data_IF_869627531709
#
_entry.id   IF_869627531709
#
_cell.length_a   1.000
_cell.length_b   1.000
_cell.length_c   1.000
_cell.angle_alpha   90.00
_cell.angle_beta   90.00
_cell.angle_gamma   90.00
#
_symmetry.space_group_name_H-M   'P 1'
#
loop_
_entity.id
_entity.type
_entity.pdbx_description
1 polymer ?
#
# COMPACT_ATOMS: atom_id res chain seq x y z
N UNK A 1 -10.00 -34.42 3.79
CA UNK A 1 -8.66 -35.04 4.02
C UNK A 1 -8.48 -33.30 4.76
N UNK A 2 -8.60 -33.27 6.19
CA UNK A 2 -7.79 -31.81 6.89
C UNK A 2 -6.79 -31.30 6.48
N UNK A 3 -5.68 -30.69 5.78
CA UNK A 3 -4.73 -30.13 5.93
C UNK A 3 -3.79 -30.34 7.23
N UNK A 4 -2.99 -31.20 7.22
CA UNK A 4 -1.67 -31.10 8.34
C UNK A 4 -1.63 -29.73 9.09
N UNK A 5 -1.14 -28.96 8.48
CA UNK A 5 -1.03 -27.74 8.36
C UNK A 5 -2.69 -26.60 9.09
N UNK A 6 -3.65 -27.40 8.59
CA UNK A 6 -4.88 -26.82 9.87
C UNK A 6 -5.03 -27.17 10.51
N UNK A 7 -4.93 -28.72 10.87
CA UNK A 7 -4.56 -29.13 11.78
C UNK A 7 -3.66 -28.13 13.30
N UNK A 8 -2.63 -28.51 12.68
CA UNK A 8 -1.39 -28.06 13.68
C UNK A 8 -1.91 -26.72 14.10
N UNK A 9 -2.10 -25.21 13.05
CA UNK A 9 -2.96 -24.11 13.59
C UNK A 9 -3.86 -24.11 14.27
N UNK A 10 -4.87 -24.97 14.34
CA UNK A 10 -5.91 -25.50 15.65
C UNK A 10 -5.49 -25.42 16.54
N UNK A 11 -4.76 -26.64 17.00
CA UNK A 11 -4.37 -26.70 17.70
C UNK A 11 -2.89 -25.75 18.95
N UNK A 12 -2.45 -25.38 17.91
CA UNK A 12 -1.22 -24.16 18.23
C UNK A 12 -2.01 -22.92 18.59
N UNK A 13 -3.27 -22.59 18.07
CA UNK A 13 -4.39 -21.72 18.90
C UNK A 13 -5.33 -21.69 19.77
N UNK A 14 -5.85 -22.99 20.87
CA UNK A 14 -6.53 -23.54 21.37
C UNK A 14 -5.05 -23.77 22.26
N UNK A 15 -4.22 -23.43 22.39
CA UNK A 15 -2.94 -24.08 23.16
C UNK A 15 -3.21 -22.47 24.88
N UNK A 16 -3.18 -22.60 26.30
CA UNK A 16 -3.78 -22.50 27.19
C UNK A 16 -2.19 -21.10 26.93
N UNK A 17 -2.74 -20.04 27.73
CA UNK A 17 -1.70 -18.99 27.80
C UNK A 17 -0.31 -19.55 28.05
N UNK A 18 -0.02 -20.21 28.85
CA UNK A 18 0.83 -20.02 29.71
C UNK A 18 2.17 -20.78 28.07
N UNK A 19 1.48 -21.63 27.48
CA UNK A 19 1.78 -22.48 26.66
C UNK A 19 2.13 -21.20 25.08
N UNK A 20 1.05 -20.59 24.87
CA UNK A 20 1.36 -19.46 23.83
C UNK A 20 2.96 -18.57 24.11
N UNK A 21 2.92 -18.54 25.39
CA UNK A 21 3.76 -17.41 26.29
C UNK A 21 5.19 -18.26 25.64
N UNK A 22 5.31 -18.84 25.84
CA UNK A 22 6.69 -19.97 25.90
C UNK A 22 6.94 -20.02 24.26
N UNK A 23 5.70 -20.11 23.37
CA UNK A 23 5.95 -20.01 21.87
C UNK A 23 6.82 -19.02 21.54
N UNK A 24 5.51 -17.91 21.75
CA UNK A 24 6.27 -16.85 21.68
C UNK A 24 7.84 -15.98 22.20
N UNK A 25 7.96 -16.64 23.42
CA UNK A 25 9.47 -16.60 23.70
C UNK A 25 10.38 -17.08 22.73
N UNK A 26 9.94 -18.58 22.65
CA UNK A 26 10.93 -18.94 21.49
C UNK A 26 11.28 -18.40 20.06
N UNK A 27 9.75 -17.80 19.69
CA UNK A 27 9.75 -17.91 18.27
C UNK A 27 9.32 -16.37 17.58
N UNK A 28 8.59 -15.34 18.69
CA UNK A 28 8.68 -14.34 18.88
C UNK A 28 9.81 -13.50 18.40
N UNK A 29 10.86 -13.66 18.99
CA UNK A 29 11.96 -12.78 18.22
C UNK A 29 12.64 -12.89 17.09
N UNK A 30 12.69 -14.05 16.68
CA UNK A 30 12.82 -14.16 15.05
C UNK A 30 11.73 -14.50 14.47
N UNK A 31 10.76 -14.21 14.19
CA UNK A 31 9.02 -13.77 13.42
C UNK A 31 9.66 -12.15 13.27
N UNK A 32 9.54 -11.59 14.61
CA UNK A 32 9.37 -9.95 14.42
C UNK A 32 10.79 -9.78 13.56
N UNK A 33 12.22 -10.18 13.49
CA UNK A 33 13.36 -9.87 12.69
C UNK A 33 13.02 -9.96 11.33
N UNK A 34 11.98 -11.24 11.05
CA UNK A 34 12.11 -11.26 9.57
C UNK A 34 10.83 -10.47 9.03
N UNK A 35 9.61 -10.00 10.24
CA UNK A 35 8.95 -9.55 9.42
C UNK A 35 9.11 -8.07 9.72
N UNK A 36 10.12 -7.10 10.39
CA UNK A 36 10.80 -5.79 10.32
C UNK A 36 11.46 -5.64 9.04
N UNK A 37 12.27 -6.76 8.79
CA UNK A 37 13.33 -6.83 7.21
C UNK A 37 12.25 -7.14 6.11
N UNK A 38 11.08 -7.82 5.76
CA UNK A 38 9.89 -7.61 4.86
C UNK A 38 9.69 -6.35 4.70
N UNK A 39 9.10 -5.57 6.16
CA UNK A 39 8.45 -4.50 5.99
C UNK A 39 9.86 -3.29 5.25
N UNK A 40 10.64 -3.17 5.63
CA UNK A 40 12.02 -2.53 5.32
C UNK A 40 11.88 -2.92 4.21
N UNK A 41 11.84 -4.27 3.50
CA UNK A 41 12.64 -3.90 1.86
C UNK A 41 11.05 -4.08 1.08
N UNK A 42 9.47 -3.79 1.73
CA UNK A 42 8.37 -3.88 1.20
C UNK A 42 7.91 -5.30 0.22
N UNK A 43 8.58 -6.48 0.69
CA UNK A 43 8.46 -7.61 0.58
C UNK A 43 7.39 -8.19 0.48
N UNK A 44 5.79 -8.33 0.23
CA UNK A 44 5.05 -8.47 0.37
C UNK A 44 4.73 -10.06 0.67
N UNK A 45 5.13 -10.97 0.06
CA UNK A 45 5.49 -12.53 -0.09
C UNK A 45 6.44 -13.06 1.41
N UNK A 46 7.73 -12.09 1.36
CA UNK A 46 8.62 -12.12 2.88
C UNK A 46 7.13 -12.24 4.26
N UNK A 47 6.61 -11.01 4.16
CA UNK A 47 5.53 -10.92 5.05
C UNK A 47 4.79 -12.57 4.89
N UNK A 48 4.27 -12.80 4.20
CA UNK A 48 2.95 -13.82 4.11
C UNK A 48 4.05 -15.16 4.42
N UNK A 49 5.15 -14.85 4.49
CA UNK A 49 6.18 -16.25 4.58
C UNK A 49 6.02 -16.39 6.33
N UNK A 50 6.47 -14.90 6.78
CA UNK A 50 6.54 -14.81 7.97
C UNK A 50 4.58 -15.42 8.87
N UNK A 51 3.91 -14.64 8.16
CA UNK A 51 2.55 -15.17 8.79
C UNK A 51 1.99 -16.61 8.44
N UNK A 52 2.70 -17.68 7.64
CA UNK A 52 2.50 -18.32 7.62
C UNK A 52 3.46 -19.59 8.36
N UNK A 53 4.33 -19.18 8.60
CA UNK A 53 5.74 -20.17 9.79
C UNK A 53 4.90 -19.66 11.38
N UNK A 54 4.88 -18.29 11.63
CA UNK A 54 4.66 -17.55 13.10
C UNK A 54 3.21 -17.19 13.45
N UNK A 55 1.87 -17.47 12.71
CA UNK A 55 1.11 -16.75 12.78
C UNK A 55 0.73 -16.98 14.08
N UNK A 56 1.08 -17.44 15.01
CA UNK A 56 0.57 -17.59 16.63
C UNK A 56 1.83 -17.04 17.36
N UNK A 57 2.53 -16.15 16.84
CA UNK A 57 3.44 -15.22 17.45
C UNK A 57 2.65 -13.60 17.43
N UNK A 58 3.07 -12.47 17.94
CA UNK A 58 2.77 -11.06 17.75
C UNK A 58 2.81 -10.55 16.32
N UNK A 59 4.13 -10.73 15.94
CA UNK A 59 4.55 -10.85 14.44
C UNK A 59 3.73 -11.53 13.23
N UNK A 60 3.74 -12.40 13.41
CA UNK A 60 2.53 -13.36 12.47
C UNK A 60 1.61 -12.98 12.52
N UNK A 61 0.68 -12.28 13.95
CA UNK A 61 -0.70 -11.26 13.30
C UNK A 61 -0.49 -10.27 12.82
N UNK A 62 0.34 -9.22 13.10
CA UNK A 62 0.66 -8.34 12.21
C UNK A 62 1.37 -8.43 11.10
N UNK A 63 1.53 -9.68 10.95
CA UNK A 63 2.17 -9.96 9.50
C UNK A 63 0.43 -10.19 8.37
N UNK A 64 -0.32 -10.65 9.21
CA UNK A 64 -1.55 -11.31 8.75
C UNK A 64 -2.60 -9.98 8.48
N UNK A 65 -2.14 -8.84 9.48
CA UNK A 65 -2.78 -7.54 9.22
C UNK A 65 -2.23 -6.77 8.40
N UNK A 66 -1.28 -7.11 7.78
CA UNK A 66 -0.32 -6.36 6.58
C UNK A 66 -0.75 -7.04 5.44
N UNK A 67 -0.69 -8.46 5.45
CA UNK A 67 -1.58 -8.59 4.29
C UNK A 67 -2.91 -8.24 4.10
N UNK A 68 -3.78 -8.73 4.88
CA UNK A 68 -5.02 -7.88 4.99
C UNK A 68 -5.46 -6.66 4.03
N UNK A 69 -4.62 -5.57 4.61
CA UNK A 69 -4.08 -3.80 4.15
C UNK A 69 -3.59 -4.35 2.81
N UNK A 70 -3.06 -5.00 2.67
CA UNK A 70 -2.39 -4.96 1.24
C UNK A 70 -3.55 -5.83 -0.22
N UNK A 71 -4.45 -6.66 0.41
CA UNK A 71 -5.43 -7.38 -0.53
C UNK A 71 -6.46 -6.13 -0.09
N UNK A 72 -6.89 -5.49 0.92
CA UNK A 72 -8.04 -4.41 0.79
C UNK A 72 -7.66 -3.49 -0.90
N UNK A 73 -6.44 -2.93 -0.49
CA UNK A 73 -5.85 -1.90 -1.01
C UNK A 73 -5.34 -2.00 -2.32
N UNK A 74 -5.14 -3.45 -2.62
CA UNK A 74 -5.25 -4.21 -4.66
C UNK A 74 -6.24 -4.51 -4.59
N UNK A 75 -7.82 -4.07 -4.00
CA UNK A 75 -9.19 -4.45 -4.61
C UNK A 75 -9.45 -5.92 -4.77
N UNK A 76 -8.70 -6.72 -3.52
CA UNK A 76 -9.14 -8.40 -3.05
C UNK A 76 -9.94 -8.59 -1.62
N UNK A 77 -11.22 -7.85 -1.72
CA UNK A 77 -11.80 -7.63 -0.19
C UNK A 77 -11.85 -8.99 -0.21
N UNK A 78 -12.28 -10.10 -0.71
CA UNK A 78 -12.56 -11.32 -0.15
C UNK A 78 -11.75 -12.04 0.58
N UNK A 79 -10.30 -11.46 -0.04
CA UNK A 79 -8.99 -12.31 0.77
C UNK A 79 -8.94 -11.48 2.07
N UNK A 80 -8.97 -9.75 2.03
CA UNK A 80 -8.88 -8.85 3.04
C UNK A 80 -10.10 -9.63 4.44
N UNK A 81 -10.70 -10.01 4.17
CA UNK A 81 -12.01 -10.31 4.90
C UNK A 81 -11.75 -11.52 5.67
N UNK A 82 -11.10 -12.71 4.94
CA UNK A 82 -9.86 -13.71 5.30
C UNK A 82 -9.21 -13.66 6.33
N UNK A 83 -8.29 -12.51 6.27
CA UNK A 83 -7.32 -12.00 6.67
C UNK A 83 -7.45 -11.60 8.22
N UNK A 84 -8.76 -10.79 7.94
CA UNK A 84 -9.31 -10.11 8.97
C UNK A 84 -9.98 -10.90 9.98
N UNK A 85 -10.88 -11.69 9.22
CA UNK A 85 -11.66 -12.94 10.34
C UNK A 85 -10.55 -14.11 11.24
N UNK A 86 -9.45 -14.04 10.45
CA UNK A 86 -8.26 -14.88 11.10
C UNK A 86 -7.76 -14.04 12.36
N UNK A 87 -7.31 -12.86 12.65
CA UNK A 87 -7.04 -12.38 13.68
C UNK A 87 -8.43 -11.88 14.68
N UNK A 88 -9.70 -11.90 13.88
CA UNK A 88 -10.63 -11.64 15.39
C UNK A 88 -10.47 -12.83 15.92
N UNK A 89 -10.67 -14.09 15.29
CA UNK A 89 -10.86 -15.36 16.24
C UNK A 89 -9.62 -15.66 17.12
N UNK A 90 -8.77 -14.57 16.85
CA UNK A 90 -7.45 -14.99 17.63
C UNK A 90 -7.58 -14.26 18.54
N UNK A 91 -6.82 -14.91 20.10
CA UNK A 91 -7.01 -14.46 21.33
C UNK A 91 -6.26 -13.24 21.83
N UNK A 92 -5.62 -12.50 20.52
CA UNK A 92 -5.28 -10.87 20.74
C UNK A 92 -6.26 -10.32 19.97
N UNK A 93 -7.45 -10.07 19.66
CA UNK A 93 -8.18 -9.32 18.55
C UNK A 93 -8.43 -8.12 19.43
N UNK A 94 -8.26 -8.37 20.77
CA UNK A 94 -8.78 -7.12 21.28
C UNK A 94 -7.73 -6.16 21.71
N UNK A 95 -6.69 -6.38 21.16
CA UNK A 95 -5.42 -5.52 20.87
C UNK A 95 -5.48 -4.69 19.84
N UNK A 96 -6.31 -5.08 18.81
CA UNK A 96 -6.31 -4.09 17.55
C UNK A 96 -8.04 -3.78 17.05
N UNK A 97 -8.64 -3.85 18.43
CA UNK A 97 -9.95 -2.84 18.78
C UNK A 97 -9.66 -1.71 18.72
N UNK A 98 -10.95 -0.41 18.24
CA UNK A 98 -11.65 -0.90 17.37
C UNK A 98 -11.61 -0.90 15.84
N UNK A 99 -10.44 -1.03 15.28
CA UNK A 99 -9.75 -0.50 14.07
C UNK A 99 -9.61 -2.00 13.43
N UNK A 100 -9.77 -3.41 13.93
CA UNK A 100 -9.71 -4.40 13.09
C UNK A 100 -11.12 -4.87 12.49
N UNK A 101 -12.59 -4.59 13.65
CA UNK A 101 -13.78 -4.57 13.01
C UNK A 101 -13.96 -3.39 12.05
N UNK A 102 -13.59 -2.84 12.38
CA UNK A 102 -14.00 -1.88 11.04
C UNK A 102 -13.32 -1.73 10.07
N UNK A 103 -12.51 -2.86 10.08
CA UNK A 103 -11.52 -2.94 8.92
C UNK A 103 -12.02 -4.14 8.21
N UNK A 104 -12.14 -5.09 8.77
CA UNK A 104 -13.53 -6.13 8.74
C UNK A 104 -14.46 -5.85 8.31
N UNK A 105 -15.49 -5.19 8.58
CA UNK A 105 -16.49 -4.68 7.93
C UNK A 105 -16.69 -3.50 7.05
N UNK A 106 -15.31 -3.37 6.69
CA UNK A 106 -14.78 -2.83 5.19
C UNK A 106 -14.82 -3.45 4.12
N UNK A 107 -14.33 -4.49 4.64
CA UNK A 107 -13.61 -5.47 3.58
C UNK A 107 -14.68 -6.22 3.21
N UNK A 108 -15.87 -6.74 4.16
CA UNK A 108 -17.05 -7.64 4.16
C UNK A 108 -17.60 -6.61 2.88
N UNK A 109 -18.20 -5.78 3.40
CA UNK A 109 -19.01 -4.60 2.22
C UNK A 109 -18.75 -4.58 1.02
N UNK A 110 -17.30 -4.18 0.89
CA UNK A 110 -16.63 -4.46 0.11
C UNK A 110 -16.71 -5.45 -1.30
N UNK A 111 -16.35 -6.39 -0.32
CA UNK A 111 -17.17 -8.15 -1.06
C UNK A 111 -18.26 -8.43 -1.15
N UNK A 112 -19.01 -7.36 -1.02
CA UNK A 112 -20.85 -7.58 -1.40
C UNK A 112 -21.41 -8.36 -0.44
N UNK A 113 -20.69 -8.45 0.89
CA UNK A 113 -21.40 -9.16 2.22
C UNK A 113 -22.04 -8.20 3.02
N UNK A 114 -22.75 -7.27 2.49
CA UNK A 114 -23.48 -6.24 3.58
C UNK A 114 -24.06 -6.66 5.21
N UNK A 115 -24.96 -7.57 4.70
CA UNK A 115 -25.64 -8.65 6.37
C UNK A 115 -24.05 -8.93 7.17
N UNK A 116 -22.96 -9.32 7.10
CA UNK A 116 -22.22 -9.27 8.25
C UNK A 116 -21.63 -8.30 8.41
N UNK A 117 -21.53 -7.11 7.62
CA UNK A 117 -20.47 -6.38 7.64
C UNK A 117 -21.15 -5.26 8.95
N UNK A 118 -22.67 -5.46 8.94
CA UNK A 118 -23.61 -4.43 9.59
C UNK A 118 -23.44 -5.56 10.67
N UNK A 119 -23.30 -7.02 10.69
CA UNK A 119 -22.96 -7.56 11.85
C UNK A 119 -21.99 -7.44 13.00
N UNK A 120 -20.97 -7.19 12.34
CA UNK A 120 -19.43 -7.27 12.97
C UNK A 120 -19.74 -5.57 13.89
N UNK A 121 -19.88 -4.91 13.06
CA UNK A 121 -20.69 -3.09 13.31
C UNK A 121 -21.26 -3.22 14.75
N UNK A 122 -22.38 -4.09 14.85
CA UNK A 122 -23.34 -4.43 15.74
C UNK A 122 -22.37 -4.79 17.18
N UNK A 123 -21.43 -6.28 17.12
CA UNK A 123 -20.98 -6.16 17.82
C UNK A 123 -20.39 -5.52 18.51
N UNK A 124 -19.87 -4.52 17.18
CA UNK A 124 -18.57 -3.72 18.00
C UNK A 124 -19.35 -2.54 18.74
N UNK A 125 -20.15 -2.20 18.76
CA UNK A 125 -21.50 -1.31 19.25
C UNK A 125 -21.79 -2.00 20.45
N UNK A 126 -22.18 -3.04 20.56
CA UNK A 126 -22.82 -3.72 21.91
C UNK A 126 -21.54 -4.15 22.97
N UNK A 127 -20.01 -4.31 22.44
CA UNK A 127 -19.36 -4.62 23.35
C UNK A 127 -17.98 -3.27 23.66
N UNK A 128 -18.56 -2.70 22.71
CA UNK A 128 -18.18 -0.90 23.27
C UNK A 128 -18.40 0.41 23.55
N UNK A 129 -20.04 0.22 22.96
CA UNK A 129 -20.84 1.36 22.60
C UNK A 129 -20.38 2.20 21.51
N UNK A 130 -21.26 3.01 21.73
CA UNK A 130 -21.41 4.52 20.58
C UNK A 130 -19.88 5.37 21.14
N UNK A 131 -18.81 4.87 21.47
CA UNK A 131 -17.94 5.92 21.65
C UNK A 131 -17.29 5.48 20.33
N UNK A 132 -16.74 7.77 20.44
CA UNK A 132 -16.05 8.06 19.57
C UNK A 132 -14.48 7.22 19.63
N UNK A 133 -14.27 6.61 18.60
CA UNK A 133 -12.63 6.43 18.84
C UNK A 133 -11.65 6.83 17.53
N UNK A 134 -10.33 6.87 18.16
CA UNK A 134 -8.96 7.99 17.39
C UNK A 134 -8.82 6.61 16.97
N UNK A 135 -8.92 6.30 15.27
CA UNK A 135 -7.79 5.69 14.64
C UNK A 135 -6.99 6.76 13.95
N UNK A 136 -5.46 6.29 14.34
CA UNK A 136 -4.47 7.57 13.68
C UNK A 136 -4.98 8.54 14.11
N UNK A 137 -5.15 9.87 13.24
CA UNK A 137 -5.58 11.43 13.31
C UNK A 137 -7.05 11.63 13.42
N UNK A 138 -7.63 11.05 13.07
CA UNK A 138 -9.29 10.71 13.23
C UNK A 138 -9.98 9.75 13.79
N UNK A 139 -11.06 10.83 14.39
CA UNK A 139 -12.20 10.52 15.07
C UNK A 139 -13.14 10.14 14.50
N UNK A 140 -13.38 8.72 14.98
CA UNK A 140 -14.84 7.76 13.98
C UNK A 140 -15.69 7.45 15.40
N UNK A 141 -16.79 7.45 15.29
CA UNK A 141 -17.60 7.15 15.67
C UNK A 141 -19.11 6.35 15.05
N UNK A 142 -19.29 5.42 15.55
CA UNK A 142 -20.74 5.07 14.55
C UNK A 142 -22.09 5.69 15.16
N UNK A 143 -22.97 5.46 13.90
CA UNK A 143 -24.66 6.29 14.32
C UNK A 143 -24.95 5.58 15.53
N UNK A 144 -26.19 6.23 16.51
CA UNK A 144 -26.45 5.65 17.99
C UNK A 144 -27.85 4.67 16.83
N UNK A 145 -28.32 4.96 15.21
CA UNK A 145 -29.22 4.54 14.61
C UNK A 145 -28.84 3.11 14.08
N UNK A 146 -28.72 2.12 14.32
CA UNK A 146 -28.50 1.15 13.69
C UNK A 146 -29.15 1.28 12.27
N UNK A 147 -30.00 1.98 11.28
CA UNK A 147 -30.44 1.61 10.45
C UNK A 147 -29.88 2.83 9.60
N UNK A 148 -29.21 3.12 10.20
CA UNK A 148 -28.17 4.76 9.36
C UNK A 148 -26.57 4.05 8.91
N UNK A 149 -25.72 2.51 9.66
CA UNK A 149 -25.20 1.81 9.29
C UNK A 149 -24.93 1.66 8.01
N UNK A 150 -25.43 0.86 7.32
CA UNK A 150 -25.70 0.90 5.77
C UNK A 150 -24.72 1.89 5.13
N UNK A 151 -25.47 3.64 5.41
CA UNK A 151 -24.78 4.67 4.50
C UNK A 151 -23.71 5.53 5.14
N UNK A 152 -23.14 4.90 6.67
CA UNK A 152 -22.42 5.35 7.08
C UNK A 152 -21.17 4.60 6.64
N UNK A 153 -21.59 2.97 6.49
CA UNK A 153 -20.18 2.46 5.98
C UNK A 153 -20.53 2.55 4.53
N UNK A 154 -20.92 2.71 3.55
CA UNK A 154 -20.75 3.31 2.28
C UNK A 154 -19.57 4.66 2.51
N UNK A 155 -19.96 5.54 3.17
CA UNK A 155 -19.26 6.77 3.32
C UNK A 155 -17.65 6.39 3.94
N UNK A 156 -18.10 5.43 4.81
CA UNK A 156 -16.53 5.15 6.07
C UNK A 156 -15.36 4.10 4.73
N UNK A 157 -16.27 3.07 3.64
CA UNK A 157 -15.39 2.28 3.00
C UNK A 157 -14.89 3.62 1.66
N UNK A 158 -15.87 4.61 1.01
CA UNK A 158 -14.95 5.64 0.04
C UNK A 158 -14.65 6.23 1.21
N UNK A 159 -14.23 6.68 2.24
CA UNK A 159 -12.89 7.99 2.46
C UNK A 159 -11.64 6.77 3.02
N UNK A 160 -11.65 5.64 3.43
CA UNK A 160 -10.68 4.50 3.96
C UNK A 160 -10.62 3.62 2.68
N UNK A 161 -10.90 3.63 1.40
CA UNK A 161 -10.59 3.40 0.33
C UNK A 161 -10.53 3.86 -1.20
N UNK A 162 -11.17 5.21 -0.61
CA UNK A 162 -10.97 6.34 -1.88
C UNK A 162 -9.73 6.91 -1.87
N UNK A 163 -8.70 6.01 -1.33
CA UNK A 163 -7.48 6.20 -2.47
C UNK A 163 -8.22 6.35 -3.47
N UNK A 164 -8.37 7.34 -4.76
CA UNK A 164 -8.54 7.28 -5.42
C UNK A 164 -7.92 6.16 -6.30
N UNK A 165 -8.73 5.17 -7.06
CA UNK A 165 -7.99 4.32 -8.30
C UNK A 165 -6.54 4.64 -9.04
N UNK A 166 -5.65 4.27 -8.93
CA UNK A 166 -4.92 5.48 -9.72
C UNK A 166 -5.10 6.05 -10.50
N UNK A 167 -5.48 7.60 -10.51
CA UNK A 167 -6.03 8.49 -11.00
C UNK A 167 -4.31 8.93 -12.11
N UNK A 168 -4.93 8.66 -13.31
CA UNK A 168 -3.57 8.53 -14.31
C UNK A 168 -2.62 9.87 -13.93
N UNK A 169 -1.27 10.30 -14.17
CA UNK A 169 -0.27 11.27 -13.43
C UNK A 169 0.01 11.60 -15.26
N UNK A 170 -1.10 12.07 -16.07
CA UNK A 170 -1.30 11.86 -17.22
C UNK A 170 -0.30 13.59 -17.85
N UNK A 171 -0.18 14.56 -16.70
CA UNK A 171 1.37 15.84 -17.28
C UNK A 171 1.60 16.14 -15.99
N UNK A 172 2.73 16.89 -16.15
CA UNK A 172 3.49 17.57 -15.01
C UNK A 172 2.61 18.41 -14.21
N UNK A 173 2.87 17.69 -12.57
CA UNK A 173 1.61 18.24 -11.88
C UNK A 173 0.47 17.50 -11.55
N UNK A 174 0.40 16.51 -12.40
CA UNK A 174 -1.00 16.12 -12.32
C UNK A 174 -2.33 16.41 -13.18
N UNK A 175 -2.55 17.43 -13.04
CA UNK A 175 -3.82 18.19 -13.75
C UNK A 175 -3.38 19.21 -14.53
N UNK A 176 -4.10 20.15 -15.22
CA UNK A 176 -4.53 21.38 -16.01
C UNK A 176 -3.31 22.59 -14.58
N UNK A 177 -4.25 22.34 -13.91
CA UNK A 177 -4.17 23.34 -12.81
C UNK A 177 -2.41 23.33 -12.13
N UNK A 178 -2.21 22.17 -12.51
CA UNK A 178 -0.70 22.19 -11.50
C UNK A 178 -0.34 22.07 -10.08
N UNK A 179 -1.74 21.37 -9.49
CA UNK A 179 -2.46 21.80 -8.26
C UNK A 179 -2.71 20.36 -7.71
N UNK A 180 -2.51 18.77 -8.33
CA UNK A 180 -2.73 17.95 -7.98
C UNK A 180 -1.91 17.15 -6.66
N UNK A 181 -3.02 16.82 -5.72
CA UNK A 181 -2.15 15.75 -5.00
C UNK A 181 -2.04 14.68 -5.15
N UNK A 182 -1.22 13.94 -4.64
CA UNK A 182 -1.57 12.38 -4.88
C UNK A 182 -2.52 12.39 -3.26
N UNK A 183 -3.03 10.80 -3.21
CA UNK A 183 -3.80 10.54 -2.02
C UNK A 183 -2.17 10.29 -1.09
N UNK A 184 -2.58 10.44 0.21
CA UNK A 184 -1.64 9.60 1.24
C UNK A 184 -1.69 7.75 0.74
N UNK A 185 -1.12 7.55 -0.11
CA UNK A 185 -1.07 5.92 -0.17
C UNK A 185 0.21 5.49 0.49
N UNK A 186 -0.17 4.34 0.92
CA UNK A 186 0.61 2.98 1.56
C UNK A 186 2.05 3.69 2.73
N UNK A 187 2.12 3.02 3.59
CA UNK A 187 3.02 3.62 4.70
C UNK A 187 4.72 3.37 3.61
N UNK A 188 5.14 4.64 3.79
CA UNK A 188 6.38 4.78 2.71
C UNK A 188 7.03 3.88 3.16
N UNK A 189 6.95 2.65 1.95
CA UNK A 189 8.46 1.85 1.53
C UNK A 189 9.73 2.58 1.56
N UNK A 190 10.75 2.37 2.63
CA UNK A 190 11.72 2.81 2.75
C UNK A 190 12.84 2.33 1.73
N UNK A 191 12.20 1.56 0.75
CA UNK A 191 13.27 0.91 -0.34
C UNK A 191 12.28 1.12 -1.91
N UNK A 192 12.46 1.56 -2.72
CA UNK A 192 12.21 1.77 -4.05
C UNK A 192 11.65 -0.22 -4.63
N UNK A 193 10.60 0.10 -4.98
CA UNK A 193 10.23 -1.43 -5.27
C UNK A 193 10.69 -1.60 -6.67
N UNK A 194 11.82 -0.70 -7.50
CA UNK A 194 12.41 -0.81 -8.71
C UNK A 194 13.02 0.16 -8.58
N UNK A 195 14.35 -0.45 -9.71
CA UNK A 195 15.22 1.50 -10.06
C UNK A 195 15.83 1.05 -11.64
N UNK A 196 15.00 1.91 -12.83
CA UNK A 196 15.28 2.09 -13.55
C UNK A 196 16.76 3.14 -14.49
N UNK A 197 17.50 2.54 -14.90
CA UNK A 197 18.09 3.47 -15.31
C UNK A 197 18.11 3.84 -16.56
N UNK A 198 17.95 5.96 -16.19
CA UNK A 198 17.74 6.87 -17.50
C UNK A 198 19.02 6.79 -18.87
N UNK A 199 19.86 6.32 -18.43
CA UNK A 199 21.26 6.61 -19.46
C UNK A 199 21.56 4.62 -19.70
N UNK A 200 21.41 4.89 -21.22
CA UNK A 200 22.00 3.41 -22.00
C UNK A 200 23.10 3.16 -21.37
N UNK A 201 23.99 3.62 -21.44
CA UNK A 201 25.99 3.66 -21.09
C UNK A 201 25.95 4.74 -20.48
N UNK A 202 27.79 4.78 -20.32
CA UNK A 202 28.27 5.89 -19.17
C UNK A 202 28.58 7.14 -19.96
N UNK A 203 28.62 6.87 -21.38
CA UNK A 203 28.82 8.34 -22.09
C UNK A 203 27.28 9.06 -21.93
N UNK A 204 26.18 8.10 -21.75
CA UNK A 204 24.63 9.44 -21.77
C UNK A 204 24.50 9.48 -20.33
N UNK A 205 25.20 8.58 -19.58
CA UNK A 205 25.38 9.04 -17.91
C UNK A 205 26.08 10.82 -17.65
N UNK A 206 27.45 10.46 -18.53
CA UNK A 206 28.02 12.07 -18.47
C UNK A 206 27.17 12.98 -19.56
N UNK A 207 26.90 13.07 -20.33
CA UNK A 207 25.87 14.21 -20.93
C UNK A 207 25.01 14.47 -20.09
N UNK A 208 23.74 13.41 -19.25
CA UNK A 208 23.48 13.99 -18.35
C UNK A 208 24.00 14.75 -17.09
N UNK A 209 25.18 14.34 -16.60
CA UNK A 209 25.47 15.22 -15.69
C UNK A 209 26.07 16.47 -16.10
N UNK A 210 26.60 16.55 -17.10
CA UNK A 210 27.13 17.63 -17.86
C UNK A 210 25.87 18.67 -18.24
N UNK A 211 24.99 18.76 -18.59
CA UNK A 211 23.37 19.22 -18.53
C UNK A 211 23.07 19.58 -17.08
N UNK A 212 23.23 18.44 -16.30
CA UNK A 212 22.77 19.19 -15.03
C UNK A 212 23.30 20.19 -14.19
N UNK A 213 24.62 20.23 -14.56
CA UNK A 213 25.49 20.91 -13.59
C UNK A 213 25.79 22.20 -14.80
N UNK A 214 25.57 22.65 -15.71
CA UNK A 214 24.69 23.58 -16.91
C UNK A 214 24.01 24.40 -16.52
N UNK A 215 22.91 23.42 -15.97
CA UNK A 215 22.07 24.03 -15.55
C UNK A 215 22.32 24.82 -14.19
N UNK A 216 22.65 24.43 -13.30
CA UNK A 216 22.73 24.61 -12.17
C UNK A 216 23.32 25.68 -11.84
N UNK A 217 24.53 25.79 -13.17
CA UNK A 217 25.81 27.13 -12.71
C UNK A 217 24.77 28.26 -13.58
N UNK A 218 23.92 28.17 -14.13
CA UNK A 218 23.02 28.95 -14.96
C UNK A 218 22.08 29.17 -14.26
N UNK A 219 21.23 28.81 -13.11
CA UNK A 219 20.28 29.21 -12.12
C UNK A 219 18.82 28.63 -12.48
N UNK A 220 19.03 27.83 -14.07
CA UNK A 220 18.19 27.35 -14.53
C UNK A 220 17.32 26.39 -13.39
N UNK A 221 15.99 25.98 -13.32
CA UNK A 221 15.53 24.87 -12.80
C UNK A 221 15.93 23.60 -13.38
N UNK A 222 16.52 22.53 -13.01
CA UNK A 222 16.92 21.53 -13.41
C UNK A 222 15.57 20.35 -13.94
N UNK A 223 15.38 20.37 -14.91
CA UNK A 223 14.31 19.84 -15.62
C UNK A 223 12.95 19.12 -15.36
N UNK A 224 12.07 20.17 -15.49
CA UNK A 224 10.78 19.47 -15.78
C UNK A 224 10.81 18.53 -16.55
N UNK A 225 10.76 18.60 -17.94
CA UNK A 225 10.99 18.17 -19.17
C UNK A 225 11.13 16.56 -18.81
N UNK A 226 11.58 15.46 -17.55
CA UNK A 226 11.92 14.70 -17.28
C UNK A 226 11.06 13.90 -16.12
N UNK A 227 10.10 14.29 -16.06
CA UNK A 227 9.32 13.92 -14.67
C UNK A 227 8.17 12.68 -15.85
N UNK A 228 8.29 11.59 -14.91
CA UNK A 228 7.76 10.67 -15.30
C UNK A 228 5.98 10.76 -15.45
N UNK A 229 5.47 10.58 -15.94
CA UNK A 229 3.88 10.41 -15.97
C UNK A 229 3.46 8.57 -15.95
N UNK A 230 2.43 9.10 -15.25
CA UNK A 230 1.79 7.46 -14.90
C UNK A 230 0.45 7.33 -15.24
N UNK A 231 0.00 5.85 -16.26
CA UNK A 231 -0.82 6.15 -17.22
C UNK A 231 -1.55 4.58 -17.39
N UNK A 232 -2.67 4.41 -16.54
CA UNK A 232 -3.32 2.83 -16.13
C UNK A 232 -1.82 1.74 -15.95
N UNK A 233 -1.59 1.00 -16.19
CA UNK A 233 -0.18 0.29 -15.73
C UNK A 233 1.38 0.59 -15.94
N UNK A 234 1.35 1.43 -17.05
CA UNK A 234 2.68 2.07 -17.40
C UNK A 234 2.89 3.47 -16.42
N UNK A 235 4.49 3.35 -16.45
CA UNK A 235 5.28 4.69 -16.35
C UNK A 235 6.18 5.01 -17.56
N UNK A 236 5.50 6.35 -17.78
CA UNK A 236 6.27 6.69 -19.26
C UNK A 236 6.88 7.70 -18.99
N UNK A 237 8.30 7.33 -19.43
CA UNK A 237 9.51 8.69 -18.63
C UNK A 237 10.46 9.04 -19.84
N UNK A 238 10.85 10.31 -20.92
CA UNK A 238 11.27 10.67 -21.57
C UNK A 238 12.62 10.68 -20.57
N UNK A 239 13.68 10.08 -21.45
CA UNK A 239 15.10 10.40 -21.42
C UNK A 239 15.16 11.19 -22.41
N UNK A 240 16.71 11.77 -23.17
CA UNK A 240 17.04 13.14 -24.21
C UNK A 240 17.22 11.80 -25.14
N UNK A 241 17.23 10.86 -25.42
CA UNK A 241 17.17 9.88 -26.79
C UNK A 241 16.36 8.99 -26.98
N UNK A 242 15.20 8.28 -26.40
CA UNK A 242 14.07 7.94 -26.05
C UNK A 242 12.84 8.31 -25.09
N UNK A 243 11.30 7.78 -25.15
CA UNK A 243 10.52 7.66 -24.29
C UNK A 243 10.64 6.16 -23.74
N UNK A 244 10.55 5.43 -22.50
CA UNK A 244 10.34 4.27 -22.46
C UNK A 244 8.96 3.75 -21.46
N UNK A 245 8.37 3.39 -21.59
CA UNK A 245 7.30 3.00 -20.70
C UNK A 245 7.93 1.16 -20.26
N UNK A 246 7.23 1.93 -18.72
CA UNK A 246 7.56 0.49 -18.07
C UNK A 246 6.53 0.37 -17.22
N UNK A 247 6.28 -1.35 -16.70
CA UNK A 247 5.36 -1.88 -16.08
C UNK A 247 5.46 -0.94 -14.24
N UNK A 248 4.24 -0.72 -13.79
CA UNK A 248 4.61 0.28 -12.92
C UNK A 248 4.78 -0.68 -11.65
N UNK A 249 3.89 -1.84 -11.37
CA UNK A 249 4.50 -2.29 -10.30
C UNK A 249 6.40 -3.54 -10.73
N UNK A 250 6.50 -4.09 -11.72
CA UNK A 250 7.41 -4.44 -11.86
C UNK A 250 8.86 -3.80 -12.23
N UNK A 251 8.89 -2.43 -12.71
CA UNK A 251 9.99 -2.11 -13.59
C UNK A 251 10.22 -2.60 -14.91
N UNK A 252 9.92 -3.61 -15.26
CA UNK A 252 10.12 -3.95 -16.54
C UNK A 252 9.89 -3.09 -17.78
N UNK A 253 10.65 -2.78 -18.92
CA UNK A 253 10.64 -1.94 -19.80
C UNK A 253 9.25 -3.18 -20.77
N UNK A 254 8.32 -2.23 -20.72
CA UNK A 254 7.69 -2.62 -21.80
C UNK A 254 7.37 -2.18 -23.22
N UNK A 255 7.99 -1.30 -23.62
CA UNK A 255 8.31 -0.78 -25.00
C UNK A 255 9.02 0.79 -24.90
N UNK A 256 9.65 1.05 -25.92
CA UNK A 256 10.96 1.92 -25.88
C UNK A 256 10.87 2.09 -27.27
N UNK A 257 10.71 3.88 -27.46
CA UNK A 257 11.13 5.09 -28.64
C UNK A 257 12.15 4.96 -28.72
N UNK A 258 13.28 5.55 -29.69
CA UNK A 258 13.86 6.15 -29.95
C UNK A 258 13.29 7.69 -30.49
N UNK A 259 13.36 8.32 -29.52
CA UNK A 259 13.95 10.28 -29.88
C UNK A 259 14.77 10.63 -30.66
N UNK A 260 14.59 10.83 -32.22
CA UNK A 260 15.97 11.41 -32.91
C UNK A 260 15.84 12.38 -32.41
N UNK A 261 16.76 13.06 -31.55
CA UNK A 261 17.13 14.22 -31.39
C UNK A 261 17.76 15.14 -32.09
N UNK A 262 17.06 15.37 -33.43
CA UNK A 262 17.88 16.77 -33.68
C UNK A 262 18.35 17.51 -32.71
N UNK A 263 19.77 17.62 -33.16
CA UNK A 263 20.72 18.78 -32.21
C UNK A 263 20.09 19.78 -32.61
N UNK A 264 18.89 20.24 -32.98
CA UNK A 264 18.73 21.67 -32.98
C UNK A 264 18.75 22.13 -31.43
N UNK A 265 19.68 23.05 -31.00
CA UNK A 265 19.92 23.74 -29.88
C UNK A 265 18.74 24.00 -29.45
N UNK A 266 18.53 24.31 -28.24
CA UNK A 266 17.89 24.87 -27.12
C UNK A 266 18.35 26.23 -27.29
N UNK A 267 19.17 26.65 -27.64
CA UNK A 267 19.49 28.18 -27.95
C UNK A 267 18.09 29.08 -28.61
N UNK A 268 17.38 29.33 -27.74
CA UNK A 268 16.31 30.33 -28.46
C UNK A 268 14.99 30.07 -27.95
N UNK A 269 14.74 30.31 -26.52
CA UNK A 269 13.02 31.19 -25.94
C UNK A 269 13.98 32.03 -25.37
N UNK A 270 14.39 33.03 -26.11
CA UNK A 270 14.48 34.69 -25.97
C UNK A 270 13.35 34.66 -24.62
N UNK A 271 13.78 35.08 -23.85
CA UNK A 271 13.28 36.05 -22.82
C UNK A 271 13.06 37.41 -22.85
N UNK A 272 11.70 37.34 -23.29
CA UNK A 272 11.19 38.82 -23.97
C UNK A 272 9.55 38.74 -24.15
N UNK A 273 8.73 38.95 -23.22
CA UNK A 273 7.37 39.51 -23.52
C UNK A 273 6.74 39.42 -22.23
#
# INVERSE_FOLDING_TARGET
SQSLKRAAQRLLGSLPQAARDSYELQYGGRASQLLDRAVAEGNIDAVAEVQRRFFHTRAGYRAMLLLAYDHLMHGKPHRAALCFEAVARSPVADQYEPELSLLYATALYRAGNKDAAEGILAALADDRGSVAWKIGETEVSLPADKTAWAVWLERWVERVVSAPMEEDWVMFRGNATRTRRSSPSRPLMLRPLWQQRVATDAQHEEIIANLATSHLDQAIPAIPAMQPLAVGDLVLMRTPERVVAVHFETGKIIWQIETRATAVGFSGIDARA
#
